data_IF_689643440338
#
_entry.id   IF_689643440338
#
_cell.length_a   1.000
_cell.length_b   1.000
_cell.length_c   1.000
_cell.angle_alpha   90.00
_cell.angle_beta   90.00
_cell.angle_gamma   90.00
#
_symmetry.space_group_name_H-M   'P 1'
#
loop_
_entity.id
_entity.type
_entity.pdbx_description
1 polymer ?
#
# COMPACT_ATOMS: atom_id res chain seq x y z
N UNK A 1 1.11 29.07 -5.59
CA UNK A 1 0.98 27.79 -5.36
C UNK A 1 0.07 27.25 -5.39
N UNK A 2 -1.08 26.59 -6.15
CA UNK A 2 -1.91 25.68 -5.52
C UNK A 2 -1.78 24.10 -5.03
N UNK A 3 -2.10 24.14 -3.47
CA UNK A 3 -2.01 22.70 -2.87
C UNK A 3 -2.96 21.54 -3.51
N UNK A 4 -2.12 20.58 -4.39
CA UNK A 4 -2.97 19.62 -5.11
C UNK A 4 -3.22 18.73 -3.81
N UNK A 5 -4.52 18.00 -4.09
CA UNK A 5 -5.31 17.30 -3.13
C UNK A 5 -4.29 16.14 -2.71
N UNK A 6 -4.22 16.22 -1.45
CA UNK A 6 -3.26 15.07 -0.69
C UNK A 6 -4.18 13.51 -0.18
N UNK A 7 -3.74 12.40 -0.72
CA UNK A 7 -4.71 11.06 -0.26
C UNK A 7 -3.91 11.03 1.04
N UNK A 8 -4.90 10.73 1.98
CA UNK A 8 -4.69 10.37 3.21
C UNK A 8 -4.65 8.62 3.06
N UNK A 9 -3.56 8.33 3.07
CA UNK A 9 -3.53 6.55 3.08
C UNK A 9 -3.02 5.81 4.58
N UNK A 10 -3.41 4.48 4.33
CA UNK A 10 -2.34 3.51 5.91
C UNK A 10 -1.31 2.75 4.83
N UNK A 11 -0.22 2.86 5.75
CA UNK A 11 0.86 1.94 4.96
C UNK A 11 1.17 0.87 5.84
N UNK A 12 1.53 -0.46 5.24
CA UNK A 12 1.75 -1.48 5.53
C UNK A 12 3.36 -1.83 5.84
N UNK A 13 4.09 -2.25 6.91
CA UNK A 13 5.44 -2.70 6.73
C UNK A 13 5.75 -4.05 6.29
N UNK A 14 5.98 -3.83 5.14
CA UNK A 14 6.92 -4.75 4.59
C UNK A 14 8.67 -5.07 4.32
N UNK A 15 8.96 -5.65 3.03
CA UNK A 15 10.54 -5.43 3.13
C UNK A 15 10.27 -3.81 2.66
N UNK A 16 9.31 -3.38 2.13
CA UNK A 16 9.00 -2.06 1.28
C UNK A 16 8.09 -1.45 2.73
N UNK A 17 7.56 -0.32 2.54
CA UNK A 17 6.79 0.28 3.33
C UNK A 17 6.00 1.08 2.10
N UNK A 18 4.44 0.08 2.00
CA UNK A 18 3.75 0.53 0.92
C UNK A 18 2.06 0.76 1.43
N UNK A 19 1.39 1.49 0.72
CA UNK A 19 -0.04 1.46 0.82
C UNK A 19 -1.01 0.36 0.86
N UNK A 20 -1.92 0.52 1.72
CA UNK A 20 -2.11 -0.99 2.49
C UNK A 20 -2.98 -1.34 1.05
N UNK A 21 -4.35 -0.44 0.30
CA UNK A 21 -5.09 -0.77 -0.16
C UNK A 21 -4.17 -1.62 -1.95
N UNK A 22 -3.20 -0.85 -2.06
CA UNK A 22 -2.66 -1.21 -3.17
C UNK A 22 -1.71 -2.64 -3.16
N UNK A 23 -1.05 -2.59 -1.95
CA UNK A 23 -0.76 -4.36 -1.47
C UNK A 23 -1.80 -5.26 -1.61
N UNK A 24 -2.74 -5.17 -1.17
CA UNK A 24 -3.94 -5.78 -1.29
C UNK A 24 -4.28 -6.43 -2.75
N UNK A 25 -4.69 -5.47 -3.48
CA UNK A 25 -4.99 -5.72 -5.49
C UNK A 25 -3.57 -6.13 -6.20
N UNK A 26 -2.06 -5.60 -5.44
CA UNK A 26 -1.03 -6.26 -6.45
C UNK A 26 -0.72 -8.24 -5.41
N UNK A 27 -1.14 -7.94 -4.40
CA UNK A 27 -1.01 -10.03 -3.97
C UNK A 27 -2.35 -10.64 -4.29
N UNK A 28 -3.32 -9.84 -4.09
CA UNK A 28 -4.38 -10.73 -5.49
C UNK A 28 -4.44 -10.88 -6.39
N UNK A 29 -4.09 -10.29 -7.38
CA UNK A 29 -3.49 -10.03 -8.67
C UNK A 29 -1.88 -11.24 -8.71
N UNK A 30 -1.23 -11.23 -8.11
CA UNK A 30 -0.19 -12.33 -7.96
C UNK A 30 -0.80 -14.02 -7.88
N UNK A 31 -1.89 -14.12 -7.13
CA UNK A 31 -2.31 -15.21 -6.83
C UNK A 31 -3.19 -15.58 -7.58
N UNK A 32 -3.96 -14.89 -8.94
CA UNK A 32 -4.88 -14.91 -9.66
C UNK A 32 -4.01 -15.25 -10.59
N UNK A 33 -2.70 -15.40 -11.17
CA UNK A 33 -1.49 -15.39 -11.84
C UNK A 33 -0.34 -17.02 -11.12
N UNK A 34 -0.71 -17.15 -10.38
CA UNK A 34 -0.03 -18.29 -9.32
C UNK A 34 1.66 -17.75 -9.77
N UNK A 35 1.99 -16.75 -8.89
CA UNK A 35 3.52 -16.18 -9.29
C UNK A 35 3.58 -15.24 -7.88
N UNK A 36 4.79 -15.32 -7.51
CA UNK A 36 5.14 -14.49 -5.97
C UNK A 36 4.86 -13.21 -5.97
N UNK A 37 4.52 -11.87 -5.29
CA UNK A 37 4.52 -10.89 -5.25
C UNK A 37 5.87 -10.13 -5.74
N UNK A 38 7.04 -10.61 -5.59
CA UNK A 38 8.32 -10.63 -5.83
C UNK A 38 7.97 -10.22 -7.49
N UNK A 39 8.10 -11.73 -8.29
CA UNK A 39 8.11 -11.83 -9.74
C UNK A 39 6.94 -10.66 -10.05
N UNK A 40 6.05 -10.24 -9.57
CA UNK A 40 4.99 -9.58 -10.19
C UNK A 40 6.02 -7.72 -10.17
N UNK A 41 6.47 -7.63 -8.81
CA UNK A 41 6.90 -6.59 -8.92
C UNK A 41 8.30 -6.66 -10.26
N UNK A 42 9.08 -6.97 -10.32
CA UNK A 42 10.69 -7.08 -11.27
C UNK A 42 10.16 -7.10 -12.61
N UNK A 43 8.93 -7.68 -12.58
CA UNK A 43 8.18 -7.45 -14.12
C UNK A 43 7.64 -6.38 -14.48
N UNK A 44 6.58 -5.94 -13.48
CA UNK A 44 6.28 -4.39 -13.69
C UNK A 44 7.25 -3.61 -13.95
N UNK A 45 8.63 -3.67 -12.70
CA UNK A 45 9.34 -2.93 -12.87
C UNK A 45 10.70 -2.61 -14.52
N UNK A 46 11.02 -4.16 -14.38
CA UNK A 46 11.62 -4.39 -15.69
C UNK A 46 10.76 -3.86 -17.05
N UNK A 47 9.71 -3.61 -16.94
CA UNK A 47 8.87 -3.19 -18.21
C UNK A 47 8.53 -1.64 -18.05
N UNK A 48 8.60 -1.02 -17.03
CA UNK A 48 8.80 0.47 -16.57
C UNK A 48 10.00 0.89 -17.06
N UNK A 49 11.52 0.15 -17.19
CA UNK A 49 12.49 0.72 -17.35
C UNK A 49 12.57 0.54 -18.63
N UNK A 50 12.31 -0.46 -19.84
CA UNK A 50 11.82 -0.51 -20.74
C UNK A 50 10.96 0.10 -21.40
N UNK A 51 10.51 1.02 -21.03
CA UNK A 51 9.38 2.26 -21.02
C UNK A 51 7.90 1.82 -22.16
N UNK A 52 7.56 -0.04 -21.29
CA UNK A 52 6.43 -0.40 -22.01
C UNK A 52 5.42 -0.61 -21.12
N UNK A 53 4.52 -0.87 -20.97
CA UNK A 53 3.36 -1.66 -20.29
C UNK A 53 3.44 -2.71 -19.80
N UNK A 54 3.46 -2.70 -18.78
CA UNK A 54 4.05 -4.13 -17.90
C UNK A 54 2.46 -5.33 -17.69
N UNK A 55 1.15 -4.69 -18.43
CA UNK A 55 -0.05 -5.43 -18.49
C UNK A 55 -0.86 -5.46 -19.73
N UNK A 56 -1.37 -6.24 -20.17
CA UNK A 56 -1.97 -6.51 -20.91
C UNK A 56 -3.52 -6.22 -20.75
N UNK A 57 -4.62 -5.28 -21.87
CA UNK A 57 -5.79 -5.76 -21.55
C UNK A 57 -6.46 -6.47 -20.74
N UNK A 58 -6.75 -7.71 -20.71
CA UNK A 58 -7.27 -8.67 -20.21
C UNK A 58 -7.00 -8.51 -18.87
N UNK A 59 -5.25 -8.57 -18.31
CA UNK A 59 -4.79 -7.97 -17.10
C UNK A 59 -5.35 -6.82 -16.52
N UNK A 60 -5.37 -5.51 -17.17
CA UNK A 60 -5.74 -4.62 -16.80
C UNK A 60 -7.49 -4.47 -16.01
N UNK A 61 -8.23 -5.42 -16.85
CA UNK A 61 -9.68 -5.52 -16.09
C UNK A 61 -9.54 -6.31 -15.24
N UNK A 62 -9.01 -7.16 -14.95
CA UNK A 62 -8.59 -8.56 -13.51
C UNK A 62 -8.22 -6.75 -12.86
N UNK A 63 -7.29 -6.51 -12.70
CA UNK A 63 -6.86 -5.20 -11.75
C UNK A 63 -8.33 -3.90 -11.67
N UNK A 64 -8.83 -3.38 -12.33
CA UNK A 64 -9.68 -2.77 -12.36
C UNK A 64 -11.10 -3.49 -11.17
N UNK A 65 -11.08 -4.70 -11.49
CA UNK A 65 -12.34 -5.21 -10.96
C UNK A 65 -11.54 -6.00 -9.33
N UNK A 66 -10.43 -5.67 -8.66
CA UNK A 66 -9.07 -5.84 -8.00
C UNK A 66 -9.49 -4.41 -7.18
N UNK A 67 -9.47 -3.37 -7.90
CA UNK A 67 -9.44 -1.65 -7.27
C UNK A 67 -11.01 -1.65 -6.94
N UNK A 68 -11.97 -2.07 -7.32
CA UNK A 68 -13.13 -1.90 -7.01
C UNK A 68 -13.20 -2.82 -5.81
N UNK A 69 -12.73 -4.20 -5.58
CA UNK A 69 -12.94 -4.69 -4.58
C UNK A 69 -11.91 -4.59 -3.08
N UNK A 70 -11.00 -4.03 -3.05
CA UNK A 70 -10.29 -3.34 -2.38
C UNK A 70 -10.47 -1.82 -1.84
N UNK A 71 -11.57 -0.93 -2.69
CA UNK A 71 -12.49 0.70 -2.83
C UNK A 71 -10.40 0.96 -3.05
N UNK A 72 -10.09 0.47 -4.05
CA UNK A 72 -8.72 1.44 -4.14
C UNK A 72 -8.98 2.62 -5.59
N UNK A 73 -9.09 3.75 -4.84
CA UNK A 73 -8.85 4.74 -5.59
C UNK A 73 -8.24 5.94 -6.44
N UNK A 74 -6.84 5.10 -5.99
CA UNK A 74 -5.49 6.00 -6.79
C UNK A 74 -5.35 5.52 -8.03
N UNK A 75 -5.05 6.32 -8.75
CA UNK A 75 -4.15 6.24 -10.01
C UNK A 75 -2.69 6.83 -10.27
N UNK A 76 -1.79 6.90 -11.37
CA UNK A 76 -0.90 7.43 -11.60
C UNK A 76 -0.64 9.17 -11.26
N UNK A 77 -1.14 9.89 -11.23
CA UNK A 77 -1.50 10.98 -10.60
C UNK A 77 -1.28 11.01 -8.90
N UNK A 78 -1.50 9.94 -7.91
CA UNK A 78 -2.05 9.72 -6.69
C UNK A 78 -0.21 9.77 -6.36
N UNK A 79 1.10 9.24 -7.10
CA UNK A 79 2.59 8.70 -7.23
C UNK A 79 3.47 9.59 -5.80
N UNK A 80 3.10 10.59 -5.93
CA UNK A 80 3.76 12.13 -4.82
C UNK A 80 2.91 12.47 -4.39
N UNK A 81 1.68 12.49 -4.21
CA UNK A 81 0.66 13.45 -3.69
C UNK A 81 -0.24 12.47 -1.90
N UNK A 82 1.02 11.28 -1.73
CA UNK A 82 0.12 10.51 -1.09
C UNK A 82 0.93 10.82 0.46
N UNK A 83 -0.33 10.74 1.75
CA UNK A 83 0.15 11.56 2.69
C UNK A 83 -0.26 10.49 3.65
N UNK A 84 0.52 9.87 4.31
CA UNK A 84 0.59 8.76 5.07
C UNK A 84 -0.30 9.47 6.81
N UNK A 85 -1.22 8.60 7.43
CA UNK A 85 -1.72 9.03 8.69
C UNK A 85 -0.97 8.77 9.28
N UNK A 86 -0.66 10.08 9.99
CA UNK A 86 0.12 10.31 11.57
C UNK A 86 -0.27 9.33 12.07
N UNK A 87 0.28 7.99 12.51
CA UNK A 87 -0.02 7.18 13.18
C UNK A 87 -0.41 7.59 14.88
N UNK A 88 -1.78 7.53 15.45
CA UNK A 88 -1.16 7.44 16.96
C UNK A 88 -0.45 6.57 17.22
N UNK A 89 0.70 7.11 17.86
CA UNK A 89 2.08 6.54 18.29
C UNK A 89 1.27 5.74 19.51
N UNK A 90 1.63 4.44 19.43
CA UNK A 90 0.66 3.28 20.24
C UNK A 90 1.17 3.82 21.86
N UNK A 91 0.19 4.08 22.62
CA UNK A 91 0.63 4.75 24.05
C UNK A 91 1.19 3.90 24.90
N UNK A 92 2.29 4.03 25.41
CA UNK A 92 3.07 3.06 25.93
C UNK A 92 2.16 3.27 27.07
N UNK A 93 1.89 1.74 27.93
CA UNK A 93 1.18 1.90 29.06
C UNK A 93 1.92 2.58 29.83
N UNK A 94 2.24 3.80 30.56
CA UNK A 94 2.46 4.34 31.18
C UNK A 94 1.73 4.47 32.48
N UNK A 95 1.78 3.77 33.52
CA UNK A 95 1.68 3.56 34.47
C UNK A 95 1.39 2.09 35.39
N UNK A 96 2.53 1.56 35.43
CA UNK A 96 2.72 1.11 36.76
C UNK A 96 3.22 1.58 37.96
N UNK A 97 3.42 2.91 37.88
CA UNK A 97 3.79 3.70 39.42
C UNK A 97 2.97 3.00 40.95
N UNK A 98 4.01 2.49 41.26
CA UNK A 98 4.70 3.37 42.93
C UNK A 98 2.80 2.66 43.33
N UNK A 99 2.14 2.03 43.92
CA UNK A 99 1.87 1.70 45.44
C UNK A 99 2.77 0.93 46.43
N UNK A 100 4.16 1.69 46.78
CA UNK A 100 4.24 1.93 47.94
C UNK A 100 3.60 0.56 49.05
N UNK A 101 4.69 0.11 49.61
CA UNK A 101 5.14 0.38 51.48
C UNK A 101 3.85 -0.02 52.19
N UNK A 102 3.43 -0.58 52.11
CA UNK A 102 2.55 -0.83 53.64
C UNK A 102 2.41 -2.63 54.23
N UNK A 103 3.28 -2.40 55.53
CA UNK A 103 2.88 -3.27 56.49
C UNK A 103 3.14 -5.00 56.53
#
# INVERSE_FOLDING_TARGET
MSESPKFIIERVQTGVRMEKRLLKVLKAFAEFHDMTLGDLLEGIVLHAFDGKAPFSPPSLSRIQELKKFYDLDLDSAASHRLKEIRGKVPRKRASEKSRSEKS
#
